data_IF_310805246695
#
_entry.id   IF_310805246695
#
_cell.length_a   1.000
_cell.length_b   1.000
_cell.length_c   1.000
_cell.angle_alpha   90.00
_cell.angle_beta   90.00
_cell.angle_gamma   90.00
#
_symmetry.space_group_name_H-M   'P 1'
#
loop_
_entity.id
_entity.type
_entity.pdbx_description
1 polymer ?
#
# COMPACT_ATOMS: atom_id res chain seq x y z
N UNK A 1 -2.83 -28.48 -14.68
CA UNK A 1 -3.44 -27.48 -15.85
C UNK A 1 -4.72 -27.07 -15.68
N UNK A 2 -5.81 -27.69 -15.58
CA UNK A 2 -6.68 -27.21 -15.31
C UNK A 2 -7.35 -26.46 -14.22
N UNK A 3 -6.67 -27.01 -13.12
CA UNK A 3 -7.33 -26.26 -11.68
C UNK A 3 -6.93 -25.07 -11.90
N UNK A 4 -5.30 -24.50 -11.78
CA UNK A 4 -4.87 -23.18 -12.05
C UNK A 4 -5.46 -22.30 -12.52
N UNK A 5 -5.66 -22.46 -14.21
CA UNK A 5 -6.61 -21.79 -14.38
C UNK A 5 -7.97 -21.32 -14.48
N UNK A 6 -8.37 -22.10 -13.07
CA UNK A 6 -10.09 -21.73 -13.24
C UNK A 6 -9.80 -20.74 -11.86
N UNK A 7 -8.73 -21.12 -11.11
CA UNK A 7 -8.49 -20.50 -9.95
C UNK A 7 -7.99 -19.09 -10.22
N UNK A 8 -7.09 -18.36 -11.29
CA UNK A 8 -7.30 -17.04 -11.88
C UNK A 8 -7.81 -16.72 -12.43
N UNK A 9 -8.89 -17.03 -13.90
CA UNK A 9 -10.01 -16.31 -13.76
C UNK A 9 -11.19 -16.25 -12.49
N UNK A 10 -11.29 -16.91 -11.16
CA UNK A 10 -12.01 -16.78 -10.11
C UNK A 10 -11.28 -15.26 -9.59
N UNK A 11 -10.29 -15.27 -9.52
CA UNK A 11 -9.54 -14.36 -8.67
C UNK A 11 -9.62 -12.68 -9.66
N UNK A 12 -9.33 -12.89 -10.95
CA UNK A 12 -9.54 -11.63 -11.66
C UNK A 12 -10.69 -11.16 -11.95
N UNK A 13 -12.07 -12.38 -11.89
CA UNK A 13 -13.68 -11.76 -11.73
C UNK A 13 -13.71 -10.86 -10.36
N UNK A 14 -13.05 -11.77 -9.17
CA UNK A 14 -13.26 -10.90 -7.55
C UNK A 14 -12.66 -9.62 -8.16
N UNK A 15 -11.02 -9.61 -8.21
CA UNK A 15 -10.15 -8.60 -8.69
C UNK A 15 -11.22 -6.93 -9.46
N UNK A 16 -12.11 -7.47 -10.37
CA UNK A 16 -12.88 -6.49 -11.00
C UNK A 16 -14.15 -6.19 -10.79
N UNK A 17 -14.85 -6.88 -9.76
CA UNK A 17 -15.86 -6.56 -8.95
C UNK A 17 -15.15 -5.31 -7.54
N UNK A 18 -14.09 -5.59 -6.85
CA UNK A 18 -13.67 -5.15 -5.85
C UNK A 18 -13.08 -3.67 -6.77
N UNK A 19 -12.49 -3.77 -7.92
CA UNK A 19 -12.53 -1.99 -8.62
C UNK A 19 -13.54 -1.94 -8.76
N UNK A 20 -14.29 -2.10 -8.93
CA UNK A 20 -15.70 -1.46 -9.55
C UNK A 20 -16.72 -1.26 -7.89
N UNK A 21 -16.77 -1.76 -7.05
CA UNK A 21 -16.78 -1.41 -5.79
C UNK A 21 -16.50 0.12 -4.94
N UNK A 22 -14.69 0.26 -5.29
CA UNK A 22 -13.84 1.31 -5.05
C UNK A 22 -13.89 2.63 -6.18
N UNK A 23 -14.63 2.31 -7.17
CA UNK A 23 -14.80 3.24 -7.87
C UNK A 23 -16.25 4.18 -7.76
N UNK A 24 -17.19 3.26 -7.52
CA UNK A 24 -18.60 3.18 -6.85
C UNK A 24 -18.16 3.78 -5.72
N UNK A 25 -17.30 3.99 -4.93
CA UNK A 25 -17.11 5.10 -3.77
C UNK A 25 -16.40 5.96 -3.91
N UNK A 26 -16.58 6.75 -5.04
CA UNK A 26 -15.41 7.53 -5.44
C UNK A 26 -13.91 7.83 -5.75
N UNK A 27 -13.52 6.69 -6.07
CA UNK A 27 -12.08 6.44 -6.55
C UNK A 27 -12.35 6.82 -8.27
N UNK A 28 -11.68 7.77 -8.25
CA UNK A 28 -12.08 8.12 -10.20
C UNK A 28 -10.81 8.50 -10.89
N UNK A 29 -9.21 7.92 -10.37
CA UNK A 29 -8.02 7.93 -10.91
C UNK A 29 -8.11 6.86 -11.79
N UNK A 30 -8.01 6.41 -12.68
CA UNK A 30 -8.33 5.57 -13.28
C UNK A 30 -6.49 4.75 -13.29
N UNK A 31 -5.38 5.42 -13.36
CA UNK A 31 -4.81 4.63 -12.81
C UNK A 31 -4.33 4.13 -11.34
N UNK A 32 -4.95 4.35 -10.54
CA UNK A 32 -5.11 3.69 -9.19
C UNK A 32 -5.96 2.03 -9.66
N UNK A 33 -7.49 2.64 -10.27
CA UNK A 33 -8.07 1.46 -10.30
C UNK A 33 -7.72 0.54 -11.19
N UNK A 34 -6.74 0.53 -12.24
CA UNK A 34 -5.57 -0.26 -12.98
C UNK A 34 -4.50 -0.77 -11.96
N UNK A 35 -3.89 0.06 -11.04
CA UNK A 35 -2.76 -0.50 -10.01
C UNK A 35 -3.79 -1.40 -9.14
N UNK A 36 -4.72 -1.68 -8.99
CA UNK A 36 -5.83 -2.65 -7.80
C UNK A 36 -5.76 -3.58 -8.94
N UNK A 37 -6.45 -3.50 -10.14
CA UNK A 37 -6.49 -4.65 -11.23
C UNK A 37 -5.17 -5.70 -11.68
N UNK A 38 -4.25 -5.15 -11.43
CA UNK A 38 -2.84 -5.67 -11.64
C UNK A 38 -1.95 -5.97 -10.47
N UNK A 39 -2.81 -5.69 -9.06
CA UNK A 39 -1.95 -6.48 -7.80
C UNK A 39 -3.02 -7.58 -7.35
N UNK A 40 -2.04 -8.29 -6.78
CA UNK A 40 -3.08 -9.60 -6.50
C UNK A 40 -3.02 -10.00 -5.01
N UNK A 41 -3.92 -9.04 -4.51
CA UNK A 41 -4.28 -8.75 -2.88
C UNK A 41 -4.14 -10.62 -2.23
N UNK A 42 -4.96 -10.93 -2.90
CA UNK A 42 -4.70 -12.92 -2.16
C UNK A 42 -3.26 -13.35 -2.02
N UNK A 43 -1.87 -12.94 -2.34
CA UNK A 43 -0.86 -13.30 -2.30
C UNK A 43 -0.66 -12.26 -0.35
N UNK A 44 -1.35 -11.28 -0.27
CA UNK A 44 -0.81 -10.63 0.93
C UNK A 44 -1.53 -11.28 2.48
N UNK A 45 -2.52 -11.95 2.08
CA UNK A 45 -3.37 -12.36 2.87
C UNK A 45 -2.93 -13.55 3.97
N UNK A 46 -2.95 -14.49 4.98
CA UNK A 46 -3.01 -15.59 5.10
C UNK A 46 -4.14 -16.58 4.06
N UNK A 47 -3.82 -17.81 3.72
CA UNK A 47 -4.85 -18.75 3.14
C UNK A 47 -5.94 -18.81 3.69
N UNK A 48 -6.53 -18.97 4.88
CA UNK A 48 -7.77 -18.84 5.39
C UNK A 48 -8.77 -17.60 5.32
N UNK A 49 -8.01 -16.29 4.75
CA UNK A 49 -8.57 -15.26 4.07
C UNK A 49 -8.65 -14.97 2.64
N UNK A 50 -8.20 -15.85 1.84
CA UNK A 50 -7.99 -16.03 0.75
C UNK A 50 -9.46 -15.88 -0.39
N UNK A 51 -10.33 -16.22 -0.03
CA UNK A 51 -11.62 -15.88 -0.60
C UNK A 51 -12.47 -15.01 -0.16
N UNK A 52 -11.98 -13.98 0.98
CA UNK A 52 -12.29 -12.30 1.18
C UNK A 52 -10.97 -11.59 0.58
N UNK A 53 -10.37 -11.64 0.16
CA UNK A 53 -9.27 -10.76 0.16
C UNK A 53 -9.62 -9.40 -1.03
N UNK A 54 -10.81 -10.31 -1.83
CA UNK A 54 -11.13 -9.32 -2.47
C UNK A 54 -12.38 -8.62 -2.15
N UNK A 55 -12.79 -8.34 -1.09
CA UNK A 55 -14.05 -7.54 -0.29
C UNK A 55 -13.15 -6.24 0.02
N UNK A 56 -13.94 -5.47 0.05
CA UNK A 56 -13.47 -4.17 0.51
C UNK A 56 -13.48 -4.19 1.91
N UNK A 57 -12.70 -4.49 2.81
CA UNK A 57 -12.69 -4.94 4.07
C UNK A 57 -11.43 -4.82 4.67
N UNK A 58 -11.07 -4.13 6.10
CA UNK A 58 -9.33 -4.90 6.45
C UNK A 58 -9.29 -6.69 6.83
N UNK A 59 -8.20 -7.20 7.01
CA UNK A 59 -7.73 -8.30 7.52
C UNK A 59 -7.07 -8.66 8.37
N UNK A 60 -7.13 -9.84 9.31
CA UNK A 60 -5.72 -9.68 10.38
C UNK A 60 -4.98 -10.63 9.18
N UNK A 61 -3.90 -9.59 9.53
CA UNK A 61 -2.07 -9.85 9.11
C UNK A 61 -1.37 -10.69 10.32
N UNK A 62 -2.21 -11.03 11.77
CA UNK A 62 -1.20 -11.49 12.89
C UNK A 62 -0.39 -10.26 13.40
N UNK A 63 -0.23 -10.34 14.51
CA UNK A 63 0.49 -9.38 15.59
C UNK A 63 -0.17 -8.04 15.61
N UNK A 64 -1.87 -8.82 15.81
CA UNK A 64 -2.88 -7.54 16.39
C UNK A 64 -2.55 -6.22 14.97
N UNK A 65 -2.23 -6.74 13.76
CA UNK A 65 -2.26 -5.68 12.39
C UNK A 65 -3.11 -6.43 11.35
N UNK A 66 -3.38 -5.28 10.97
CA UNK A 66 -4.39 -5.88 9.96
C UNK A 66 -3.36 -5.20 8.33
N UNK A 67 -4.18 -5.96 7.09
CA UNK A 67 -4.21 -5.48 5.89
C UNK A 67 -5.18 -4.48 5.75
N UNK A 68 -4.73 -3.29 4.91
CA UNK A 68 -6.06 -2.23 4.95
C UNK A 68 -6.95 -2.01 4.18
N UNK A 69 -8.39 -2.25 4.30
CA UNK A 69 -9.36 -1.70 3.73
C UNK A 69 -9.40 -1.10 2.36
N UNK A 70 -9.23 -1.66 0.83
CA UNK A 70 -8.68 -1.76 -0.81
C UNK A 70 -9.49 0.50 -0.74
N UNK A 71 -10.36 0.44 -0.21
CA UNK A 71 -10.86 1.60 -0.56
C UNK A 71 -9.99 2.67 0.14
N UNK A 72 -9.54 2.76 1.16
CA UNK A 72 -8.51 3.54 1.78
C UNK A 72 -7.08 3.58 1.35
N UNK A 73 -6.83 2.57 1.03
CA UNK A 73 -5.54 2.00 0.07
C UNK A 73 -5.44 2.78 -0.92
N UNK A 74 -6.62 2.71 -1.96
CA UNK A 74 -6.81 3.70 -3.40
C UNK A 74 -6.96 4.96 -2.93
N UNK A 75 -7.74 5.41 -2.26
CA UNK A 75 -7.89 6.53 -1.17
C UNK A 75 -6.76 7.72 -1.37
N UNK A 76 -5.91 6.89 -0.52
CA UNK A 76 -3.90 7.43 0.17
C UNK A 76 -4.09 7.49 -0.90
N UNK A 77 -3.65 6.88 -2.00
CA UNK A 77 -2.88 6.54 -3.28
C UNK A 77 -3.39 7.83 -4.47
N UNK A 78 -4.41 8.01 -4.39
CA UNK A 78 -4.95 9.04 -5.07
C UNK A 78 -5.09 10.66 -4.99
N UNK A 79 -4.69 10.25 -3.69
CA UNK A 79 -4.56 11.72 -2.58
C UNK A 79 -2.98 12.21 -2.87
N UNK A 80 -2.12 11.13 -2.88
CA UNK A 80 -0.86 11.50 -3.42
C UNK A 80 -0.33 12.12 -4.71
N UNK A 81 -1.24 11.31 -6.02
CA UNK A 81 -1.43 11.46 -7.36
C UNK A 81 -2.34 12.77 -7.83
N UNK A 82 -3.18 12.83 -6.81
CA UNK A 82 -4.07 14.50 -7.28
C UNK A 82 -2.57 15.79 -6.18
N UNK A 83 -2.03 14.91 -5.45
CA UNK A 83 -1.33 16.11 -4.61
C UNK A 83 0.38 16.71 -5.64
N UNK A 84 0.53 15.55 -6.61
CA UNK A 84 1.61 15.78 -7.42
C UNK A 84 1.52 16.97 -8.00
N UNK A 85 1.61 18.60 -8.21
CA UNK A 85 1.40 19.09 -8.33
C UNK A 85 2.54 19.60 -9.88
N UNK A 86 3.18 18.58 -10.09
CA UNK A 86 4.56 18.91 -11.21
C UNK A 86 3.88 17.71 -12.02
N UNK A 87 2.46 17.52 -12.18
CA UNK A 87 2.69 15.80 -12.77
C UNK A 87 3.52 14.80 -13.83
N UNK A 88 4.56 14.56 -12.44
CA UNK A 88 5.14 13.57 -12.63
C UNK A 88 4.81 12.51 -12.20
N UNK A 89 4.42 11.61 -13.31
CA UNK A 89 4.83 10.37 -13.23
C UNK A 89 5.56 9.75 -14.19
N UNK A 90 5.94 8.79 -13.58
CA UNK A 90 6.28 7.92 -11.78
C UNK A 90 6.90 9.19 -11.24
N UNK A 91 5.96 9.16 -9.90
CA UNK A 91 7.07 9.53 -8.48
C UNK A 91 8.32 9.18 -8.90
N UNK A 92 9.41 9.82 -8.23
CA UNK A 92 10.24 9.47 -7.83
C UNK A 92 10.83 8.93 -6.64
N UNK A 93 10.17 8.82 -5.13
CA UNK A 93 10.63 8.54 -4.06
C UNK A 93 9.54 8.74 -3.41
N UNK A 94 9.01 7.40 -2.56
CA UNK A 94 8.09 7.75 -1.69
C UNK A 94 8.13 6.67 -0.28
N UNK A 95 8.05 7.37 0.90
CA UNK A 95 7.75 6.96 1.59
C UNK A 95 6.42 6.34 2.69
N UNK A 96 6.80 4.90 2.79
CA UNK A 96 5.82 4.15 3.29
C UNK A 96 6.03 3.92 4.86
N UNK A 97 5.20 4.46 5.99
CA UNK A 97 5.39 4.08 7.08
C UNK A 97 4.38 2.73 7.48
N UNK A 98 4.79 1.65 7.81
CA UNK A 98 3.55 0.90 8.19
C UNK A 98 3.73 0.11 7.05
N UNK A 99 4.88 -0.86 6.73
CA UNK A 99 4.90 -1.74 5.45
C UNK A 99 3.71 -3.07 5.62
N UNK A 100 3.53 -3.29 6.98
CA UNK A 100 2.42 -4.83 7.19
C UNK A 100 2.52 -5.81 6.51
N UNK A 101 1.82 -6.37 5.45
CA UNK A 101 2.13 -7.52 4.51
C UNK A 101 2.64 -7.04 3.03
N UNK A 102 3.14 -6.26 2.83
CA UNK A 102 3.62 -5.14 1.83
C UNK A 102 2.66 -5.02 0.74
N UNK A 103 0.99 -4.89 0.68
CA UNK A 103 -0.05 -5.03 -0.01
C UNK A 103 -0.03 -3.37 -0.61
N UNK A 104 0.33 -2.48 0.41
CA UNK A 104 0.11 -0.76 0.00
C UNK A 104 1.97 -0.69 -1.05
N UNK A 105 2.38 -0.94 -0.24
CA UNK A 105 4.10 -1.22 -1.29
C UNK A 105 3.82 -1.46 -2.38
N UNK A 106 3.23 -2.67 -2.65
CA UNK A 106 3.00 -3.48 -3.89
C UNK A 106 1.93 -2.77 -5.07
N UNK A 107 1.07 -2.11 -4.22
CA UNK A 107 0.27 -0.97 -4.67
C UNK A 107 0.85 0.42 -5.43
N UNK A 108 2.03 0.90 -4.29
CA UNK A 108 3.07 2.27 -5.07
C UNK A 108 4.12 1.86 -5.50
N UNK A 109 4.46 0.58 -5.14
CA UNK A 109 5.17 0.57 -6.60
C UNK A 109 5.14 0.68 -8.27
N UNK A 110 3.62 0.64 -8.33
CA UNK A 110 2.75 1.38 -9.69
C UNK A 110 3.56 2.50 -10.42
N UNK A 111 3.72 3.41 -9.14
CA UNK A 111 3.90 4.88 -9.23
C UNK A 111 5.02 5.52 -9.12
N UNK A 112 6.08 4.76 -8.81
CA UNK A 112 6.92 5.65 -8.32
C UNK A 112 8.22 5.04 -8.55
N UNK A 113 9.00 4.99 -8.75
CA UNK A 113 10.16 4.79 -9.34
C UNK A 113 10.98 3.80 -8.12
N UNK A 114 11.02 4.28 -6.77
CA UNK A 114 11.27 3.40 -5.90
C UNK A 114 10.33 3.85 -4.58
N UNK A 115 9.88 2.74 -3.80
CA UNK A 115 8.98 2.86 -2.75
C UNK A 115 9.93 2.44 -1.07
N UNK A 116 10.47 3.31 -0.48
CA UNK A 116 10.89 3.03 1.02
C UNK A 116 10.14 2.84 2.09
N UNK A 117 9.55 1.59 2.84
CA UNK A 117 9.01 1.40 3.44
C UNK A 117 9.37 0.71 4.61
N UNK A 118 9.04 1.15 6.14
CA UNK A 118 9.46 1.50 7.66
C UNK A 118 8.01 0.74 8.04
N UNK A 119 8.58 -0.76 8.39
CA UNK A 119 7.88 -1.56 9.29
C UNK A 119 8.70 -1.81 10.75
N UNK A 120 7.92 -2.06 12.18
CA UNK A 120 8.47 -2.12 13.31
C UNK A 120 8.32 -3.57 13.57
N UNK A 121 7.36 -4.04 13.22
CA UNK A 121 7.54 -5.68 13.44
C UNK A 121 8.32 -6.23 12.58
N UNK A 122 9.42 -7.40 13.19
CA UNK A 122 10.40 -7.71 12.13
C UNK A 122 9.34 -8.88 11.70
N UNK A 123 8.75 -9.23 12.30
CA UNK A 123 8.14 -10.74 11.26
C UNK A 123 7.04 -9.90 10.30
N UNK A 124 6.65 -9.65 10.30
CA UNK A 124 5.85 -8.53 9.41
C UNK A 124 6.54 -8.05 8.51
N UNK A 125 7.93 -7.36 8.60
CA UNK A 125 8.68 -6.87 7.73
C UNK A 125 9.16 -8.21 6.77
N UNK A 126 9.69 -9.33 6.97
CA UNK A 126 10.47 -10.51 6.51
C UNK A 126 9.21 -11.08 5.42
N UNK A 127 7.91 -11.53 5.94
CA UNK A 127 7.10 -11.92 5.22
C UNK A 127 6.55 -10.54 4.47
N UNK A 128 6.48 -9.57 4.30
CA UNK A 128 6.01 -8.69 3.44
C UNK A 128 7.11 -8.90 2.06
N UNK A 129 8.64 -8.48 2.48
CA UNK A 129 9.34 -8.94 1.60
C UNK A 129 9.26 -10.69 0.71
N UNK A 130 9.03 -11.44 1.31
CA UNK A 130 8.35 -12.57 0.42
C UNK A 130 7.00 -12.74 0.10
N UNK A 131 6.47 -11.65 0.33
CA UNK A 131 4.89 -11.76 -0.47
C UNK A 131 5.20 -10.97 -1.93
N UNK A 132 5.81 -9.74 -1.74
CA UNK A 132 6.50 -8.20 -2.55
C UNK A 132 7.58 -9.69 -4.00
N UNK A 133 8.24 -10.34 -3.22
CA UNK A 133 9.12 -11.09 -4.54
C UNK A 133 7.60 -11.55 -4.82
N UNK A 134 7.32 -13.15 -4.79
CA UNK A 134 5.55 -13.40 -4.91
C UNK A 134 5.06 -12.66 -5.94
N UNK A 135 5.18 -11.23 -5.84
CA UNK A 135 4.25 -10.53 -6.11
C UNK A 135 5.00 -9.74 -8.03
N UNK A 136 6.35 -10.21 -7.67
CA UNK A 136 7.08 -9.54 -8.50
C UNK A 136 7.15 -8.57 -8.86
N UNK A 137 7.20 -7.70 -7.94
CA UNK A 137 7.78 -6.31 -7.29
C UNK A 137 9.28 -6.17 -7.34
N UNK A 138 9.81 -5.07 -7.87
CA UNK A 138 11.41 -4.93 -7.36
C UNK A 138 11.87 -3.87 -7.14
N UNK A 139 11.04 -2.63 -7.07
CA UNK A 139 11.64 -1.28 -6.93
C UNK A 139 10.58 -1.13 -5.21
N UNK A 140 11.48 -1.89 -4.39
CA UNK A 140 11.03 -1.27 -2.98
C UNK A 140 12.79 -1.41 -2.07
N UNK A 141 12.28 -1.22 -1.20
CA UNK A 141 13.05 -0.96 -0.05
C UNK A 141 12.24 -1.20 1.33
N UNK A 142 12.30 -2.34 2.33
CA UNK A 142 11.65 -2.45 3.51
C UNK A 142 13.07 -2.55 4.67
N UNK A 143 13.05 -1.32 5.75
CA UNK A 143 13.83 -1.32 7.01
C UNK A 143 12.69 -1.85 8.23
N UNK A 144 13.31 -2.82 9.04
CA UNK A 144 12.69 -3.26 10.58
C UNK A 144 13.53 -2.01 11.51
N UNK A 145 12.39 -0.96 11.79
CA UNK A 145 12.61 0.41 12.67
C UNK A 145 11.38 0.72 13.00
N UNK A 146 11.51 1.86 13.65
CA UNK A 146 10.67 2.81 14.14
C UNK A 146 10.25 3.66 12.75
N UNK A 147 8.98 4.20 12.89
CA UNK A 147 8.29 4.49 11.92
C UNK A 147 8.55 5.80 11.83
N UNK A 148 8.84 6.31 12.93
CA UNK A 148 8.37 8.05 13.62
C UNK A 148 9.96 8.41 13.59
N UNK A 149 11.13 7.73 13.16
CA UNK A 149 12.06 8.26 12.80
C UNK A 149 12.55 8.15 10.89
N UNK A 150 11.35 7.67 10.33
CA UNK A 150 11.23 8.02 8.69
C UNK A 150 12.87 7.13 8.50
N UNK A 151 13.16 7.71 7.58
CA UNK A 151 14.30 7.02 6.91
C UNK A 151 15.52 7.80 6.82
N UNK A 152 16.55 8.20 8.17
CA UNK A 152 17.24 9.07 8.24
C UNK A 152 18.96 9.16 7.13
N UNK A 153 18.89 8.15 6.43
CA UNK A 153 19.66 8.13 5.24
C UNK A 153 19.54 8.78 4.04
N UNK A 154 18.30 8.81 3.68
CA UNK A 154 17.33 9.73 2.45
C UNK A 154 17.00 11.06 2.63
N UNK A 155 16.89 12.20 2.24
CA UNK A 155 16.76 13.61 3.06
C UNK A 155 15.18 13.83 2.08
N UNK A 156 15.18 13.21 1.32
CA UNK A 156 13.94 13.91 0.13
C UNK A 156 13.23 12.70 -0.38
N UNK A 157 11.53 13.10 -0.14
CA UNK A 157 10.56 12.00 -0.71
C UNK A 157 9.82 13.01 -1.86
N UNK A 158 9.16 12.24 -2.48
CA UNK A 158 8.08 13.54 -3.04
C UNK A 158 6.50 13.04 -2.60
N UNK A 159 6.60 12.09 -1.68
CA UNK A 159 5.52 11.88 -0.93
C UNK A 159 5.43 10.74 0.10
N UNK A 160 5.12 10.84 1.34
CA UNK A 160 5.12 10.33 2.20
C UNK A 160 3.35 9.75 2.60
N UNK A 161 3.61 8.23 3.35
CA UNK A 161 2.12 7.96 2.92
C UNK A 161 2.52 7.47 4.54
N UNK A 162 1.51 7.27 5.53
CA UNK A 162 1.52 6.94 6.89
C UNK A 162 -0.08 5.68 6.73
N UNK A 163 0.39 4.21 7.26
CA UNK A 163 -0.81 3.74 7.33
C UNK A 163 -0.29 3.15 8.84
N UNK A 164 0.68 3.49 9.74
CA UNK A 164 0.56 3.35 11.27
C UNK A 164 -0.20 4.28 11.83
N UNK A 165 -0.94 4.30 12.67
CA UNK A 165 -1.27 5.22 13.95
C UNK A 165 -0.43 5.88 14.48
N UNK A 166 -0.17 7.10 14.64
CA UNK A 166 0.41 8.28 15.93
C UNK A 166 -0.66 9.10 16.03
N UNK A 167 -0.06 9.92 17.92
CA UNK A 167 -1.18 10.82 18.15
C UNK A 167 -0.42 12.18 17.03
N UNK A 168 0.73 12.25 17.26
CA UNK A 168 0.84 13.21 16.17
C UNK A 168 2.04 13.04 15.05
N UNK A 169 2.13 14.28 14.24
CA UNK A 169 2.75 13.60 13.01
C UNK A 169 4.42 13.86 13.73
N UNK A 170 5.66 12.75 13.63
CA UNK A 170 7.01 13.30 13.72
C UNK A 170 7.23 14.31 12.56
N UNK A 171 8.14 15.29 13.80
CA UNK A 171 8.73 16.38 12.59
C UNK A 171 9.83 15.73 11.64
N UNK A 172 10.05 14.63 12.46
CA UNK A 172 11.27 13.68 11.21
C UNK A 172 10.68 12.83 9.65
N UNK A 173 9.05 13.46 9.88
CA UNK A 173 8.60 13.09 8.37
C UNK A 173 7.48 14.26 7.83
N UNK A 174 7.98 15.35 8.62
CA UNK A 174 8.05 16.52 7.58
C UNK A 174 8.37 17.26 7.21
N UNK A 175 9.91 16.69 7.80
CA UNK A 175 10.90 17.56 7.15
C UNK A 175 11.27 17.32 5.73
N UNK A 176 11.58 16.16 5.58
CA UNK A 176 12.31 15.15 4.21
C UNK A 176 10.95 15.68 3.42
N UNK A 177 10.40 15.66 3.32
CA UNK A 177 9.14 16.22 2.15
C UNK A 177 9.14 17.32 1.42
N UNK A 178 9.90 16.89 -0.30
CA UNK A 178 10.23 18.26 -1.01
C UNK A 178 9.08 19.11 -1.51
N UNK A 179 7.60 18.69 -1.03
CA UNK A 179 6.76 19.44 -1.72
C UNK A 179 5.45 18.64 -0.55
N UNK A 180 4.61 19.54 0.13
CA UNK A 180 3.76 18.61 1.61
C UNK A 180 2.54 18.07 0.92
N UNK A 181 3.09 16.85 0.83
CA UNK A 181 1.55 15.95 0.90
C UNK A 181 1.87 14.77 1.91
N UNK A 182 1.82 14.78 3.10
CA UNK A 182 1.30 13.61 3.87
C UNK A 182 0.06 13.25 3.95
N UNK A 183 -0.41 11.99 3.58
CA UNK A 183 -1.97 11.53 3.72
C UNK A 183 -1.79 10.50 4.57
N UNK A 184 -2.56 10.91 5.56
CA UNK A 184 -2.94 10.07 7.22
C UNK A 184 -3.84 9.59 6.68
N UNK A 185 -4.51 8.31 7.16
CA UNK A 185 -5.81 7.78 7.26
C UNK A 185 -6.23 8.36 8.40
N UNK A 186 -7.48 8.96 7.87
CA UNK A 186 -8.50 9.44 8.79
C UNK A 186 -8.71 9.10 9.76
N UNK A 187 -8.53 9.06 11.11
CA UNK A 187 -8.82 8.13 12.52
C UNK A 187 -10.55 8.50 12.49
N UNK A 188 -10.86 7.54 12.04
CA UNK A 188 -12.52 6.49 12.25
C UNK A 188 -11.94 6.70 14.11
N UNK A 189 -12.89 7.86 14.84
CA UNK A 189 -12.80 7.02 16.40
C UNK A 189 -13.94 6.33 16.11
N UNK A 190 -13.55 4.84 16.58
CA UNK A 190 -14.77 4.13 16.97
C UNK A 190 -15.03 4.42 18.73
#
# INVERSE_FOLDING_TARGET
>A
MSLEKNTDLTYQRARQALVDEISSKGISDLRVLDAFLKTPRHLFVDGAFSSRAYQDMSLPIGYHQTISQPFIVARMVELILKGNIFDKTPLGTVLEIGTGCGYQTAVLSKFCRKVFSVERISPLAERAKKNLKSAGVKNYLIRCSDGSLGWPTYKKFDAIICSAVSRNIPDSLIKPVSYTHLTLPTMIRV
#
